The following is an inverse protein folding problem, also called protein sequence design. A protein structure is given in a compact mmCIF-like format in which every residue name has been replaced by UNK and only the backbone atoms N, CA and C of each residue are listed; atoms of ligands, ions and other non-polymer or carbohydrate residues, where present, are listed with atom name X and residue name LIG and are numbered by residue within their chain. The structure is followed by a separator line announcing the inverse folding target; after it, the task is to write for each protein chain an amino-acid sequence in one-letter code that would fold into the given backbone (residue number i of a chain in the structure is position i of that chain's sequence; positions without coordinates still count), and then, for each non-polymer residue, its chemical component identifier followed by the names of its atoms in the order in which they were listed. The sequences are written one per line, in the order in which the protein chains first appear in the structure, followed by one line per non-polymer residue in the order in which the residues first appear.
data_IF_421008183195
#
_entry.id   IF_421008183195
#
_cell.length_a   1.000
_cell.length_b   1.000
_cell.length_c   1.000
_cell.angle_alpha   90.00
_cell.angle_beta   90.00
_cell.angle_gamma   90.00
#
_symmetry.space_group_name_H-M   'P 1'
#
loop_
_entity.id
_entity.type
_entity.pdbx_description
1 polymer ?
#
# COMPACT_ATOMS: atom_id res chain seq x y z
N UNK A 1 -12.04 5.95 5.14
CA UNK A 1 -11.49 4.51 4.38
C UNK A 1 -11.88 3.14 5.08
N UNK A 2 -11.68 3.01 6.18
CA UNK A 2 -12.49 1.72 7.42
C UNK A 2 -13.54 0.74 6.79
N UNK A 3 -14.37 2.02 6.26
CA UNK A 3 -15.74 1.88 6.00
C UNK A 3 -16.46 1.70 4.17
N UNK A 4 -14.67 1.96 3.35
CA UNK A 4 -15.13 1.79 2.43
C UNK A 4 -14.35 0.46 2.07
N UNK A 5 -15.24 -0.04 0.85
CA UNK A 5 -15.56 -1.31 0.24
C UNK A 5 -13.80 -1.80 -0.51
N UNK A 6 -13.48 -3.23 -0.17
CA UNK A 6 -12.36 -3.56 -0.88
C UNK A 6 -12.58 -3.01 -1.96
N UNK A 7 -13.50 -3.35 -3.50
CA UNK A 7 -13.31 -3.14 -4.39
C UNK A 7 -13.07 -2.07 -4.97
N UNK A 8 -14.21 -1.07 -4.04
CA UNK A 8 -14.15 0.81 -4.26
C UNK A 8 -13.14 1.27 -4.04
N UNK A 9 -12.30 0.80 -3.14
CA UNK A 9 -10.80 1.16 -2.78
C UNK A 9 -9.96 0.71 -3.96
N UNK A 10 -9.94 -0.76 -4.24
CA UNK A 10 -8.93 -0.93 -5.62
C UNK A 10 -9.37 -0.13 -7.22
N UNK A 11 -10.55 0.24 -7.06
CA UNK A 11 -11.05 1.53 -7.97
C UNK A 11 -11.03 2.58 -8.02
N UNK A 12 -10.65 3.02 -6.85
CA UNK A 12 -10.08 4.44 -6.46
C UNK A 12 -8.79 4.48 -6.95
N UNK A 13 -8.07 3.34 -6.22
CA UNK A 13 -6.46 3.36 -6.26
C UNK A 13 -6.25 2.83 -7.74
N UNK A 14 -6.62 1.96 -8.51
CA UNK A 14 -6.08 2.60 -10.33
C UNK A 14 -6.69 3.84 -11.04
N UNK A 15 -7.90 3.89 -10.06
CA UNK A 15 -7.93 5.48 -10.98
C UNK A 15 -6.54 6.42 -10.61
N UNK A 16 -6.51 6.55 -9.29
CA UNK A 16 -5.30 7.38 -9.21
C UNK A 16 -3.56 7.04 -9.89
N UNK A 17 -3.66 5.72 -10.04
CA UNK A 17 -2.45 5.02 -10.66
C UNK A 17 -2.48 5.64 -12.20
N UNK A 18 -3.13 5.63 -13.17
CA UNK A 18 -3.61 5.94 -14.06
C UNK A 18 -3.31 7.94 -14.58
N UNK A 19 -4.09 8.11 -13.74
CA UNK A 19 -3.97 9.86 -13.71
C UNK A 19 -3.32 10.47 -13.05
N UNK A 20 -2.46 9.88 -11.90
CA UNK A 20 -2.03 10.61 -10.67
C UNK A 20 -1.04 10.19 -10.63
N UNK A 21 0.39 9.37 -10.93
CA UNK A 21 1.34 8.62 -10.62
C UNK A 21 2.07 8.97 -9.61
N UNK A 22 2.05 11.09 -9.57
CA UNK A 22 2.85 11.46 -8.36
C UNK A 22 2.04 10.85 -7.31
N UNK A 23 1.10 10.84 -7.50
CA UNK A 23 0.31 10.32 -6.15
C UNK A 23 0.18 9.03 -5.48
N UNK A 24 0.26 8.17 -6.87
CA UNK A 24 0.64 6.78 -6.58
C UNK A 24 1.82 6.62 -5.72
N UNK A 25 2.31 7.28 -6.41
CA UNK A 25 4.01 7.63 -5.65
C UNK A 25 4.41 7.89 -4.45
N UNK A 26 3.16 8.22 -3.87
CA UNK A 26 3.71 8.71 -2.39
C UNK A 26 2.56 8.49 -1.09
N UNK A 27 1.96 6.93 -1.65
CA UNK A 27 0.96 6.19 -0.85
C UNK A 27 1.43 4.90 -1.19
N UNK A 28 1.02 4.34 0.22
CA UNK A 28 1.65 3.17 1.09
C UNK A 28 2.57 3.09 0.45
N UNK A 29 4.55 4.11 0.40
CA UNK A 29 5.80 3.49 -0.03
C UNK A 29 6.09 2.73 1.06
N UNK A 30 6.77 1.44 0.11
CA UNK A 30 7.42 0.75 1.49
C UNK A 30 8.10 1.27 1.79
N UNK A 31 8.74 0.64 3.04
CA UNK A 31 10.38 1.66 3.64
C UNK A 31 11.17 0.58 3.62
N UNK A 32 12.74 1.28 3.71
CA UNK A 32 13.89 0.46 3.76
C UNK A 32 13.84 -0.25 4.83
N UNK A 33 14.58 -1.34 5.45
CA UNK A 33 14.50 -1.99 6.39
C UNK A 33 15.39 -1.17 7.75
N UNK A 34 16.75 -0.53 7.05
CA UNK A 34 17.48 0.62 7.96
C UNK A 34 17.47 2.32 7.57
N UNK A 35 16.51 2.62 6.80
CA UNK A 35 16.59 3.92 5.98
C UNK A 35 17.16 4.03 4.64
N UNK A 36 18.29 2.47 4.11
CA UNK A 36 19.12 2.50 3.13
C UNK A 36 18.52 2.64 1.71
N UNK A 37 19.38 2.68 0.91
CA UNK A 37 18.76 2.25 -0.51
C UNK A 37 18.30 0.86 -1.49
N UNK A 38 18.06 -0.07 -0.12
CA UNK A 38 17.57 -1.19 -0.68
C UNK A 38 17.11 -1.95 0.59
N UNK A 39 16.28 -3.01 0.70
CA UNK A 39 15.59 -3.80 1.80
C UNK A 39 14.32 -3.36 1.82
N UNK A 40 13.65 -2.85 0.64
CA UNK A 40 12.33 -1.94 0.71
C UNK A 40 11.11 -3.01 0.77
N UNK A 41 10.08 -2.85 1.76
CA UNK A 41 9.35 -4.05 1.81
C UNK A 41 8.57 -4.38 0.61
N UNK A 42 8.47 -5.44 0.27
CA UNK A 42 7.96 -6.04 -0.83
C UNK A 42 6.35 -6.53 -0.63
N UNK A 43 5.70 -6.16 -1.40
CA UNK A 43 3.86 -6.33 -1.10
C UNK A 43 3.66 -7.73 -2.06
N UNK A 44 2.79 -8.48 -1.28
CA UNK A 44 2.49 -9.78 -1.33
C UNK A 44 0.90 -9.94 -1.08
N UNK A 45 0.20 -11.42 -1.28
CA UNK A 45 -0.94 -11.48 -0.83
C UNK A 45 -1.08 -12.18 0.67
N UNK A 46 0.42 -12.84 1.21
CA UNK A 46 -0.09 -13.04 2.53
C UNK A 46 1.74 -12.55 3.19
N UNK A 47 1.92 -11.89 4.69
CA UNK A 47 3.20 -11.62 5.48
C UNK A 47 3.62 -13.54 5.40
N UNK A 48 5.26 -13.24 5.25
CA UNK A 48 6.37 -14.03 5.14
C UNK A 48 7.33 -13.40 5.34
N UNK A 49 8.00 -14.36 6.38
CA UNK A 49 9.37 -14.09 7.22
C UNK A 49 10.29 -15.07 6.31
N UNK A 50 10.23 -15.13 5.34
CA UNK A 50 11.36 -16.09 4.09
C UNK A 50 11.31 -15.18 2.81
N UNK A 51 12.15 -15.83 2.45
CA UNK A 51 12.51 -15.76 0.85
C UNK A 51 12.09 -14.32 0.43
N UNK A 52 11.51 -13.42 -0.25
CA UNK A 52 11.30 -12.08 -0.29
C UNK A 52 10.73 -11.58 0.71
N UNK A 53 10.22 -11.88 1.76
CA UNK A 53 9.77 -11.08 2.81
C UNK A 53 8.44 -10.92 2.31
N UNK A 54 7.44 -10.91 1.92
CA UNK A 54 6.63 -10.16 1.37
C UNK A 54 5.47 -9.60 2.65
N UNK A 55 4.77 -8.55 2.07
CA UNK A 55 4.33 -7.71 3.25
C UNK A 55 2.77 -7.23 2.60
N UNK A 56 2.02 -7.15 3.61
CA UNK A 56 0.17 -7.24 3.57
C UNK A 56 -0.03 -6.16 3.83
N UNK A 57 0.77 -4.86 4.93
CA UNK A 57 0.26 -3.85 5.77
C UNK A 57 1.06 -2.81 4.58
N UNK A 58 0.10 -1.80 4.16
CA UNK A 58 0.50 -0.05 3.60
C UNK A 58 1.89 0.30 3.85
N UNK A 59 2.80 0.70 3.06
CA UNK A 59 3.89 1.57 3.84
C UNK A 59 5.16 0.49 4.51
N UNK A 60 4.44 -1.03 4.66
CA UNK A 60 5.44 -1.76 5.18
C UNK A 60 6.77 -1.71 4.73
N UNK A 61 7.63 -1.90 6.39
CA UNK A 61 9.09 -2.00 6.00
C UNK A 61 9.89 -3.12 6.41
N UNK A 62 10.17 -3.37 5.29
CA UNK A 62 11.68 -4.79 4.87
C UNK A 62 12.47 -5.00 5.47
N UNK A 63 13.16 -6.46 5.39
CA UNK A 63 13.85 -7.07 6.41
C UNK A 63 15.52 -7.45 6.30
N UNK A 64 16.20 -6.91 7.07
CA UNK A 64 17.72 -7.32 6.67
C UNK A 64 17.98 -8.05 6.17
N UNK A 65 17.23 -9.66 6.26
CA UNK A 65 17.84 -10.72 5.56
C UNK A 65 16.95 -10.88 4.32
N UNK A 66 15.74 -10.00 4.14
CA UNK A 66 15.52 -10.56 2.37
C UNK A 66 16.57 -10.60 1.50
N UNK A 67 16.38 -11.34 0.07
CA UNK A 67 16.89 -11.07 -0.72
C UNK A 67 16.12 -11.88 -1.91
N UNK A 68 16.33 -10.37 -2.90
CA UNK A 68 15.49 -10.28 -4.17
C UNK A 68 15.76 -9.33 -4.76
N UNK A 69 14.83 -9.31 -6.44
CA UNK A 69 15.23 -8.09 -7.41
C UNK A 69 14.20 -7.16 -6.85
N UNK A 70 13.16 -7.36 -6.36
CA UNK A 70 12.38 -6.32 -5.93
C UNK A 70 12.48 -5.42 -4.55
N UNK A 71 13.67 -5.66 -4.18
CA UNK A 71 14.12 -5.32 -2.63
C UNK A 71 14.74 -3.94 -2.78
N UNK A 72 15.21 -3.24 -3.84
CA UNK A 72 15.98 -2.05 -4.34
C UNK A 72 15.19 -0.85 -4.52
N UNK A 73 13.65 -1.22 -5.13
CA UNK A 73 12.92 -0.04 -5.07
C UNK A 73 11.82 -0.28 -4.31
N UNK A 74 11.01 0.93 -3.89
CA UNK A 74 10.16 1.07 -3.23
C UNK A 74 8.67 0.85 -3.48
N UNK A 75 8.13 -0.59 -3.23
CA UNK A 75 6.98 -0.20 -3.57
C UNK A 75 5.47 0.69 -3.55
N UNK A 76 4.66 1.04 -4.20
CA UNK A 76 4.10 2.11 -4.07
C UNK A 76 2.45 1.55 -4.36
N UNK A 77 1.43 2.58 -4.10
CA UNK A 77 0.24 2.08 -4.05
C UNK A 77 -0.59 1.03 -4.96
N UNK A 78 -0.42 1.37 -6.64
CA UNK A 78 -0.53 0.31 -7.47
C UNK A 78 0.30 -1.03 -6.80
N UNK A 79 0.91 -1.03 -6.68
CA UNK A 79 2.07 -2.33 -6.36
C UNK A 79 0.96 -2.85 -5.00
N UNK A 80 0.47 -2.29 -3.75
CA UNK A 80 -0.02 -2.31 -2.84
C UNK A 80 -1.22 -3.03 -3.37
N UNK A 81 -2.38 -2.75 -4.56
CA UNK A 81 -3.44 -3.12 -4.70
C UNK A 81 -3.38 -4.29 -5.78
N UNK A 82 -2.07 -4.22 -6.62
CA UNK A 82 -2.37 -5.41 -6.89
C UNK A 82 -1.65 -6.52 -6.78
N UNK A 83 -0.55 -6.52 -5.57
CA UNK A 83 0.04 -8.16 -5.08
C UNK A 83 -0.59 -8.10 -3.56
N UNK A 84 -0.88 -7.00 -2.86
CA UNK A 84 -1.56 -7.41 -1.65
C UNK A 84 -3.43 -7.48 -1.84
N UNK A 85 -3.77 -6.74 -2.57
CA UNK A 85 -5.37 -5.94 -2.32
C UNK A 85 -6.42 -7.40 -3.50
N UNK A 86 -5.90 -8.72 -3.44
CA UNK A 86 -6.79 -9.45 -4.08
C UNK A 86 -8.57 -9.74 -4.19
N UNK A 87 -8.49 -10.32 -5.17
CA UNK A 87 -10.18 -10.42 -4.80
C UNK A 87 -10.90 -9.31 -4.75
N UNK A 88 -10.82 -8.09 -5.70
CA UNK A 88 -11.24 -6.68 -5.36
C UNK A 88 -10.89 -6.69 -3.99
N UNK A 89 -9.91 -6.85 -3.87
CA UNK A 89 -9.83 -6.40 -2.50
C UNK A 89 -10.61 -6.84 -1.15
N UNK A 90 -10.63 -7.92 -1.00
CA UNK A 90 -11.87 -8.65 -0.15
C UNK A 90 -10.33 -9.49 0.55
N UNK A 91 -9.26 -9.54 -0.21
CA UNK A 91 -7.82 -10.11 0.25
C UNK A 91 -7.39 -8.68 1.48
N UNK A 92 -7.02 -8.57 2.20
CA UNK A 92 -6.08 -7.61 2.90
C UNK A 92 -6.77 -6.18 3.21
N UNK A 93 -8.00 -6.09 2.88
CA UNK A 93 -8.49 -4.25 2.86
C UNK A 93 -9.69 -4.69 4.17
N UNK A 94 -9.87 -3.77 5.11
CA UNK A 94 -9.04 -3.07 5.17
C UNK A 94 -8.32 -3.19 6.26
N UNK A 95 -8.55 -4.37 6.71
CA UNK A 95 -7.11 -5.04 7.57
C UNK A 95 -6.11 -6.27 6.99
N UNK A 96 -4.64 -5.58 7.67
CA UNK A 96 -3.57 -6.49 6.59
C UNK A 96 -3.95 -8.21 7.33
N UNK A 97 -3.17 -9.17 6.80
CA UNK A 97 -3.44 -10.36 7.09
C UNK A 97 -1.58 -10.91 7.45
N UNK A 98 -1.58 -11.79 8.68
CA UNK A 98 -0.47 -11.97 9.17
C UNK A 98 0.55 -11.10 9.97
N UNK A 99 1.38 -11.32 10.96
CA UNK A 99 2.37 -10.92 11.41
C UNK A 99 1.31 -9.97 12.24
N UNK A 100 1.97 -9.09 12.39
CA UNK A 100 1.49 -7.86 13.67
C UNK A 100 0.45 -7.37 13.16
N UNK A 101 -0.79 -7.57 13.02
CA UNK A 101 -2.29 -7.04 12.55
C UNK A 101 -2.89 -6.24 13.59
N UNK A 102 -3.38 -4.76 12.78
CA UNK A 102 -4.07 -4.52 14.10
C UNK A 102 -5.36 -3.89 13.02
N UNK A 103 -6.76 -3.68 13.94
CA UNK A 103 -8.00 -3.62 12.97
C UNK A 103 -8.19 -2.21 12.54
N UNK A 104 -8.35 -2.56 11.15
CA UNK A 104 -8.29 -1.88 10.24
C UNK A 104 -7.20 -0.92 9.47
N UNK A 105 -5.75 -1.23 10.39
CA UNK A 105 -4.45 -0.99 9.90
C UNK A 105 -4.23 -0.53 8.69
N UNK A 106 -4.69 -1.42 7.53
CA UNK A 106 -4.13 -1.25 6.11
C UNK A 106 -4.92 0.32 5.65
N UNK A 107 -6.59 0.75 6.32
CA UNK A 107 -7.34 1.94 6.09
C UNK A 107 -6.35 2.62 6.77
N UNK A 108 -6.08 2.75 7.86
CA UNK A 108 -5.66 3.82 8.95
C UNK A 108 -3.90 4.40 8.14
N UNK A 109 -3.26 3.50 7.08
CA UNK A 109 -2.06 3.70 6.86
C UNK A 109 -2.29 4.29 5.66
N UNK A 110 -3.38 4.05 4.53
CA UNK A 110 -3.39 5.29 4.07
C UNK A 110 -3.66 6.09 3.90
N UNK A 111 -4.96 6.22 4.76
CA UNK A 111 -5.49 7.44 5.51
C UNK A 111 -4.55 8.42 6.17
N UNK A 112 -3.35 8.00 6.69
CA UNK A 112 -2.20 8.47 7.44
C UNK A 112 -1.40 9.34 5.91
N UNK A 113 -1.68 8.53 4.91
CA UNK A 113 -0.56 9.09 3.80
C UNK A 113 -1.19 10.00 3.00
N UNK A 114 -2.70 9.71 2.52
CA UNK A 114 -3.26 10.95 2.29
C UNK A 114 -3.47 12.19 2.85
N UNK A 115 -3.12 12.40 4.35
CA UNK A 115 -3.60 13.37 5.29
C UNK A 115 -1.84 14.40 4.74
N UNK A 116 -1.40 13.59 4.26
CA UNK A 116 0.15 14.02 3.81
C UNK A 116 0.64 14.78 2.83
N UNK A 117 -0.31 14.45 1.95
CA UNK A 117 -0.52 15.22 0.40
C UNK A 117 -0.44 16.78 0.66
N UNK A 118 -0.35 17.37 -0.35
CA UNK A 118 -0.26 19.07 -0.92
C UNK A 118 -2.30 19.24 -0.78
N UNK A 119 -2.36 19.83 -0.44
CA UNK A 119 -3.93 20.77 -0.86
C UNK A 119 -4.40 20.45 -2.05
N UNK A 120 -3.72 20.90 -3.32
CA UNK A 120 -4.38 19.81 -4.33
C UNK A 120 -4.16 18.96 -4.98
N UNK A 121 -3.21 18.02 -4.38
CA UNK A 121 -2.97 16.55 -4.32
C UNK A 121 -4.59 16.26 -3.76
N UNK A 122 -4.97 16.36 -2.66
CA UNK A 122 -6.55 16.03 -1.84
C UNK A 122 -7.08 16.24 -2.01
N UNK A 123 -7.20 17.18 -2.68
CA UNK A 123 -8.89 18.01 -3.89
C UNK A 123 -9.29 16.58 -5.23
N UNK A 124 -7.62 16.30 -5.45
CA UNK A 124 -7.44 15.53 -6.57
C UNK A 124 -8.50 14.11 -5.67
N UNK A 125 -7.77 13.59 -5.04
CA UNK A 125 -8.15 12.76 -4.26
C UNK A 125 -9.76 12.30 -3.49
N UNK A 126 -10.19 13.74 -3.23
CA UNK A 126 -11.36 13.54 -2.69
C UNK A 126 -12.14 13.53 -3.72
N UNK A 127 -11.74 14.15 -4.88
CA UNK A 127 -12.72 13.79 -5.92
C UNK A 127 -12.94 12.64 -7.07
N UNK A 128 -12.05 12.17 -6.42
CA UNK A 128 -11.76 10.63 -7.51
C UNK A 128 -12.27 9.42 -6.12
N UNK A 129 -12.37 9.60 -4.90
CA UNK A 129 -12.61 8.94 -3.83
C UNK A 129 -14.16 8.88 -4.00
N UNK A 130 -14.74 10.53 -4.50
CA UNK A 130 -16.48 10.88 -4.57
C UNK A 130 -16.98 10.02 -5.74
N UNK A 131 -16.12 9.31 -6.91
CA UNK A 131 -16.61 8.94 -7.53
C UNK A 131 -17.07 7.32 -7.62
N UNK A 132 -16.17 6.79 -6.44
CA UNK A 132 -15.95 5.45 -6.37
C UNK A 132 -17.15 4.38 -5.16
#
# INVERSE_FOLDING_TARGET
LAKTSGKDFVNFAKAVGISHSDIDGKVCVTKSHNGGTSKYGVYGAEHKDAGTYPRTLCGATGHSSQSGANENTPHVLKDFVKETLLNNGSKNWPTSTGGTTKTNDNAKAVATDLTKLTPEEKTIVAGLLAKT
#
